data_IF_231172578962
#
_entry.id   IF_231172578962
#
_cell.length_a   1.000
_cell.length_b   1.000
_cell.length_c   1.000
_cell.angle_alpha   90.00
_cell.angle_beta   90.00
_cell.angle_gamma   90.00
#
_symmetry.space_group_name_H-M   'P 1'
#
loop_
_entity.id
_entity.type
_entity.pdbx_description
1 polymer ?
#
# COMPACT_ATOMS: atom_id res chain seq x y z
N UNK A 1 -9.03 1.56 5.38
CA UNK A 1 -9.43 2.91 5.15
C UNK A 1 -8.35 3.22 3.60
N UNK A 2 -7.34 2.99 2.95
CA UNK A 2 -6.94 3.89 1.85
C UNK A 2 -7.34 2.93 1.07
N UNK A 3 -7.52 1.53 1.30
CA UNK A 3 -7.62 0.49 0.13
C UNK A 3 -8.97 0.40 -0.39
N UNK A 4 -10.17 0.83 0.09
CA UNK A 4 -11.67 1.27 -0.61
C UNK A 4 -11.33 2.54 -1.19
N UNK A 5 -9.95 3.21 -0.84
CA UNK A 5 -10.26 4.40 -1.82
C UNK A 5 -9.10 4.67 -3.31
N UNK A 6 -8.61 3.40 -3.09
CA UNK A 6 -7.98 3.59 -3.99
C UNK A 6 -8.15 2.12 -5.18
N UNK A 7 -8.42 1.37 -4.21
CA UNK A 7 -8.70 -0.28 -5.20
C UNK A 7 -9.86 -0.21 -5.64
N UNK A 8 -10.22 -0.83 -6.62
CA UNK A 8 -11.63 -0.96 -7.30
C UNK A 8 -12.17 -2.23 -6.84
N UNK A 9 -11.59 -2.94 -5.91
CA UNK A 9 -12.39 -3.85 -5.02
C UNK A 9 -11.55 -4.92 -4.34
N UNK A 10 -11.82 -4.95 -2.91
CA UNK A 10 -11.19 -6.16 -2.16
C UNK A 10 -9.79 -7.02 -2.43
N UNK A 11 -9.03 -7.07 -2.43
CA UNK A 11 -7.51 -7.55 -2.80
C UNK A 11 -7.18 -7.63 -4.85
N UNK A 12 -8.22 -6.51 -5.04
CA UNK A 12 -7.87 -6.38 -6.45
C UNK A 12 -7.06 -5.01 -6.68
N UNK A 13 -5.85 -4.95 -7.38
CA UNK A 13 -5.05 -3.86 -7.54
C UNK A 13 -3.73 -3.75 -6.40
N UNK A 14 -2.86 -3.05 -6.36
CA UNK A 14 -1.32 -2.72 -6.00
C UNK A 14 -1.28 -1.48 -5.03
N UNK A 15 -0.80 -1.10 -4.02
CA UNK A 15 -0.96 0.10 -3.83
C UNK A 15 0.66 0.28 -3.03
N UNK A 16 1.56 1.13 -3.69
CA UNK A 16 3.19 1.35 -3.49
C UNK A 16 3.14 2.74 -2.69
N UNK A 17 4.41 1.95 -1.28
CA UNK A 17 4.31 2.69 -0.03
C UNK A 17 5.41 3.05 0.09
N UNK A 18 6.00 4.59 0.54
CA UNK A 18 7.48 4.44 0.72
C UNK A 18 7.43 4.35 2.10
N UNK A 19 8.26 4.33 2.81
CA UNK A 19 8.98 3.49 4.03
C UNK A 19 10.40 3.99 4.23
N UNK A 20 10.44 3.78 5.70
CA UNK A 20 11.98 3.92 6.08
C UNK A 20 12.95 3.35 5.73
N UNK A 21 11.97 1.85 5.67
CA UNK A 21 12.52 0.96 5.21
C UNK A 21 12.92 0.46 3.72
N UNK A 22 12.62 1.29 3.23
CA UNK A 22 12.28 1.41 1.03
C UNK A 22 10.91 1.36 0.73
N UNK A 23 11.05 0.93 -0.81
CA UNK A 23 9.86 0.83 -1.78
C UNK A 23 8.60 -0.13 -1.08
N UNK A 24 7.98 -0.35 -0.31
CA UNK A 24 7.33 -1.50 -0.44
C UNK A 24 5.51 -2.13 -0.60
N UNK A 25 4.55 -2.86 -1.03
CA UNK A 25 3.11 -2.91 -0.95
C UNK A 25 2.82 -2.38 0.16
N UNK A 26 1.22 -2.01 0.27
CA UNK A 26 0.35 -1.44 1.02
C UNK A 26 0.61 -2.68 2.30
N UNK A 27 0.51 -4.49 1.57
CA UNK A 27 0.43 -5.75 2.42
C UNK A 27 1.70 -5.51 3.08
N UNK A 28 3.15 -5.78 2.51
CA UNK A 28 4.01 -5.61 2.92
C UNK A 28 4.35 -5.19 4.72
N UNK A 29 4.14 -3.46 4.09
CA UNK A 29 3.69 -2.43 5.05
C UNK A 29 2.78 -2.78 6.20
N UNK A 30 1.77 -3.29 6.18
CA UNK A 30 0.94 -3.75 7.26
C UNK A 30 1.26 -5.30 8.36
N UNK A 31 2.02 -5.71 7.14
CA UNK A 31 2.75 -7.02 7.84
C UNK A 31 3.69 -6.77 8.65
N UNK A 32 4.41 -6.06 8.43
CA UNK A 32 5.92 -5.64 9.37
C UNK A 32 5.04 -4.30 9.83
N UNK A 33 3.86 -4.14 10.20
CA UNK A 33 3.83 -2.77 10.85
C UNK A 33 4.21 -1.43 11.17
N UNK A 34 5.16 -1.06 9.57
CA UNK A 34 5.22 0.06 9.54
C UNK A 34 4.67 0.85 8.65
N UNK A 35 4.58 2.22 8.81
CA UNK A 35 4.17 3.02 8.24
C UNK A 35 4.72 3.89 7.00
N UNK A 36 4.21 4.39 6.12
CA UNK A 36 4.86 5.37 5.01
C UNK A 36 3.46 5.96 4.33
N UNK A 37 4.52 6.68 3.29
CA UNK A 37 3.57 7.91 2.55
C UNK A 37 3.26 7.14 0.64
N UNK A 38 2.18 6.95 0.45
CA UNK A 38 1.21 6.54 -1.13
C UNK A 38 2.88 7.14 -1.94
N UNK A 39 3.26 6.35 -2.67
CA UNK A 39 3.82 6.62 -3.74
C UNK A 39 3.13 6.75 -5.05
N UNK A 40 2.26 5.08 -5.10
CA UNK A 40 1.81 4.90 -6.94
C UNK A 40 0.62 3.91 -6.04
N UNK A 41 -0.05 3.88 -6.96
CA UNK A 41 -1.38 2.70 -7.12
C UNK A 41 -1.57 1.62 -8.58
N UNK A 42 -1.56 0.77 -8.99
CA UNK A 42 -2.16 -0.25 -9.87
C UNK A 42 -3.21 -0.71 -9.83
N UNK A 43 -3.62 -0.75 -10.75
CA UNK A 43 -5.36 -1.85 -10.80
C UNK A 43 -5.26 -2.46 -12.37
#
# INVERSE_FOLDING_TARGET
RWEKIYLPAENVGLIIVSTNQGIMTHREAKERGIGGVLIAYCY
#
